data_IF_586004128117
#
_entry.id   IF_586004128117
#
_cell.length_a   1.000
_cell.length_b   1.000
_cell.length_c   1.000
_cell.angle_alpha   90.00
_cell.angle_beta   90.00
_cell.angle_gamma   90.00
#
_symmetry.space_group_name_H-M   'P 1'
#
loop_
_entity.id
_entity.type
_entity.pdbx_description
1 polymer ?
#
# COMPACT_ATOMS: atom_id res chain seq x y z
N UNK A 1 9.60 7.16 33.76
CA UNK A 1 10.50 6.95 32.70
C UNK A 1 9.76 7.57 31.56
N UNK A 2 10.13 8.59 31.08
CA UNK A 2 9.43 9.05 29.38
C UNK A 2 10.02 7.63 28.70
N UNK A 3 8.72 7.10 28.09
CA UNK A 3 8.46 6.12 26.85
C UNK A 3 8.58 6.75 25.74
N UNK A 4 9.66 6.65 24.75
CA UNK A 4 10.09 7.62 23.51
C UNK A 4 9.24 7.08 22.48
N UNK A 5 8.02 6.62 22.35
CA UNK A 5 7.56 6.63 21.23
C UNK A 5 6.23 7.14 21.12
N UNK A 6 5.81 7.58 19.46
CA UNK A 6 5.51 8.59 19.23
C UNK A 6 3.59 8.36 19.63
N UNK A 7 2.70 9.08 19.78
CA UNK A 7 1.43 8.78 20.36
C UNK A 7 0.42 7.83 19.51
N UNK A 8 0.02 6.76 20.04
CA UNK A 8 -0.46 5.33 19.36
C UNK A 8 -1.28 6.14 17.98
N UNK A 9 -2.15 7.30 17.98
CA UNK A 9 -2.59 7.88 17.05
C UNK A 9 -1.69 8.45 15.24
N UNK A 10 -0.64 8.78 15.74
CA UNK A 10 0.14 9.45 15.46
C UNK A 10 1.62 8.07 14.67
N UNK A 11 1.02 7.17 14.86
CA UNK A 11 2.37 6.20 14.79
C UNK A 11 1.44 5.45 13.16
N UNK A 12 2.82 5.48 12.31
CA UNK A 12 2.60 4.93 11.01
C UNK A 12 2.99 3.51 10.76
N UNK A 13 2.94 2.61 11.72
CA UNK A 13 3.31 1.17 11.94
C UNK A 13 4.47 0.99 11.09
N UNK A 14 5.37 1.72 10.85
CA UNK A 14 6.32 1.34 9.95
C UNK A 14 7.47 0.74 10.30
N UNK A 15 7.78 0.31 12.11
CA UNK A 15 8.04 -0.39 12.84
C UNK A 15 9.75 -0.01 12.28
N UNK A 16 10.43 1.26 12.17
CA UNK A 16 11.74 1.42 12.27
C UNK A 16 12.12 1.65 13.68
N UNK A 17 11.73 1.41 14.76
CA UNK A 17 11.93 1.64 15.76
C UNK A 17 12.28 0.70 16.41
N UNK A 18 11.45 -0.47 16.18
CA UNK A 18 11.54 -2.25 16.17
C UNK A 18 12.93 -2.77 15.67
N UNK A 19 13.24 -2.49 14.63
CA UNK A 19 14.82 -3.23 14.10
C UNK A 19 15.94 -2.04 14.81
N UNK A 20 15.19 -0.51 14.91
CA UNK A 20 16.63 0.10 15.22
C UNK A 20 17.01 -0.49 17.17
N UNK A 21 16.17 -1.29 17.75
CA UNK A 21 16.58 -1.21 19.25
C UNK A 21 17.67 -2.75 19.73
N UNK A 22 18.70 -2.00 20.18
CA UNK A 22 20.16 -3.25 20.18
C UNK A 22 19.65 -4.03 21.11
N UNK A 23 18.59 -4.02 22.21
CA UNK A 23 18.32 -4.80 23.05
C UNK A 23 17.21 -5.84 23.23
N UNK A 24 16.34 -4.88 21.34
CA UNK A 24 15.10 -6.02 21.29
C UNK A 24 13.94 -5.87 22.28
N UNK A 25 14.02 -4.73 22.76
CA UNK A 25 12.91 -4.58 23.84
C UNK A 25 11.61 -3.77 23.38
N UNK A 26 11.56 -3.82 21.89
CA UNK A 26 10.56 -3.13 21.48
C UNK A 26 9.44 -4.62 20.45
N UNK A 27 8.44 -4.80 21.33
CA UNK A 27 7.19 -5.50 20.42
C UNK A 27 6.36 -4.99 19.78
N UNK A 28 5.22 -5.98 19.50
CA UNK A 28 4.44 -5.45 18.58
C UNK A 28 2.91 -5.52 19.44
N UNK A 29 2.34 -4.78 19.31
CA UNK A 29 0.47 -4.90 20.06
C UNK A 29 -0.11 -4.53 19.29
N UNK A 30 -1.77 -4.91 18.74
CA UNK A 30 -2.81 -4.68 18.27
C UNK A 30 -3.62 -3.08 18.74
N UNK A 31 -4.23 -2.71 18.15
CA UNK A 31 -5.06 -1.20 17.68
C UNK A 31 -6.36 -2.07 17.76
N UNK A 32 -7.26 -1.91 17.91
CA UNK A 32 -8.56 -2.03 18.05
C UNK A 32 -9.12 -2.78 16.65
N UNK A 33 -9.04 -1.88 15.43
CA UNK A 33 -8.94 -2.49 14.48
C UNK A 33 -7.92 -3.51 13.65
N UNK A 34 -6.90 -3.57 14.47
CA UNK A 34 -5.69 -4.70 14.37
C UNK A 34 -5.07 -4.12 13.78
N UNK A 35 -4.38 -2.89 14.21
CA UNK A 35 -3.43 -2.14 13.42
C UNK A 35 -2.27 -2.10 14.22
N UNK A 36 -0.98 -2.81 13.58
CA UNK A 36 0.04 -2.70 14.56
C UNK A 36 0.70 -1.80 15.25
N UNK A 37 0.68 -1.53 16.49
CA UNK A 37 1.48 -0.81 17.33
C UNK A 37 2.78 -1.28 18.00
N UNK A 38 3.91 -0.57 18.16
CA UNK A 38 5.10 -0.99 18.97
C UNK A 38 4.79 -0.67 20.32
N UNK A 39 4.85 -1.45 21.06
CA UNK A 39 4.96 -1.55 22.79
C UNK A 39 6.19 -1.89 23.04
N UNK A 40 7.26 -1.07 24.00
CA UNK A 40 7.82 -1.09 24.86
C UNK A 40 8.27 -2.37 26.32
N UNK A 41 8.99 -2.81 25.83
CA UNK A 41 9.20 -3.84 27.14
C UNK A 41 10.32 -3.57 28.44
N UNK A 42 9.64 -2.57 28.84
CA UNK A 42 10.42 -1.74 30.42
C UNK A 42 11.63 -2.42 31.04
N UNK A 43 11.21 -3.88 31.12
CA UNK A 43 12.52 -4.66 31.65
C UNK A 43 13.67 -4.85 31.00
N UNK A 44 13.68 -4.82 29.51
CA UNK A 44 14.65 -4.82 28.42
C UNK A 44 14.99 -3.81 28.31
N UNK A 45 14.54 -2.33 28.58
CA UNK A 45 14.73 -0.98 28.06
C UNK A 45 15.45 -0.22 28.35
N UNK A 46 16.94 -0.05 28.28
CA UNK A 46 17.97 0.81 28.84
C UNK A 46 17.84 2.20 28.23
N UNK A 47 16.77 2.70 28.10
CA UNK A 47 16.03 3.92 27.57
C UNK A 47 17.42 4.81 26.87
N UNK A 48 17.88 4.05 25.93
CA UNK A 48 18.82 4.60 25.10
C UNK A 48 18.76 5.68 24.44
N UNK A 49 17.40 5.97 23.69
CA UNK A 49 16.57 7.12 23.45
C UNK A 49 16.68 6.97 21.58
N UNK A 50 17.37 5.77 20.73
CA UNK A 50 17.32 5.65 19.48
C UNK A 50 16.17 5.64 18.88
N UNK A 51 14.97 4.39 19.12
CA UNK A 51 13.48 4.52 18.71
C UNK A 51 13.09 5.85 18.44
N UNK A 52 13.19 6.70 19.81
CA UNK A 52 12.70 8.23 19.16
C UNK A 52 13.54 8.52 18.35
N UNK A 53 14.74 8.90 17.97
CA UNK A 53 15.45 9.37 16.90
C UNK A 53 15.23 9.24 15.93
N UNK A 54 14.97 8.35 15.22
CA UNK A 54 14.42 7.44 14.33
C UNK A 54 13.06 7.43 13.69
N UNK A 55 12.12 7.84 14.55
CA UNK A 55 10.54 7.62 14.67
C UNK A 55 10.36 8.86 13.19
N UNK A 56 10.16 8.72 12.34
CA UNK A 56 9.77 9.51 11.55
C UNK A 56 8.00 10.12 12.11
N UNK A 57 7.46 9.86 12.63
CA UNK A 57 6.62 11.02 13.28
C UNK A 57 6.65 11.90 14.52
N UNK A 58 8.07 11.89 14.91
CA UNK A 58 8.83 12.61 16.15
C UNK A 58 9.32 13.82 15.27
N UNK A 59 10.70 12.79 14.33
CA UNK A 59 11.73 13.54 13.04
C UNK A 59 10.92 13.33 11.86
N UNK A 60 10.20 14.35 11.37
CA UNK A 60 9.76 14.32 10.28
C UNK A 60 10.87 14.73 9.05
N UNK A 61 10.92 13.84 8.19
CA UNK A 61 12.22 14.66 7.22
C UNK A 61 11.52 15.79 6.14
N UNK A 62 12.58 16.21 5.49
CA UNK A 62 11.85 17.33 4.30
C UNK A 62 11.48 16.72 3.34
N UNK A 63 10.79 16.93 2.72
CA UNK A 63 9.87 16.46 1.56
C UNK A 63 10.53 17.85 0.51
N UNK A 64 10.44 17.05 -1.00
CA UNK A 64 10.41 17.68 -2.19
C UNK A 64 9.19 17.70 -3.00
N UNK A 65 8.58 19.34 -3.76
CA UNK A 65 7.81 19.24 -4.91
C UNK A 65 8.25 18.20 -5.87
N UNK A 66 7.41 18.07 -6.50
CA UNK A 66 7.88 17.15 -7.70
C UNK A 66 8.29 17.66 -9.26
N UNK A 67 9.46 17.58 -9.84
CA UNK A 67 10.35 18.20 -10.30
C UNK A 67 9.67 17.88 -12.14
N UNK A 68 9.30 16.70 -12.26
CA UNK A 68 8.70 16.69 -13.58
C UNK A 68 7.15 15.50 -13.10
N UNK A 69 6.11 15.19 -14.33
CA UNK A 69 5.28 14.26 -14.16
C UNK A 69 5.05 13.68 -15.50
N UNK A 70 4.99 12.29 -15.59
CA UNK A 70 4.74 11.46 -16.50
C UNK A 70 3.38 10.93 -16.62
N UNK A 71 2.64 10.65 -17.76
CA UNK A 71 2.00 9.47 -18.15
C UNK A 71 2.77 8.47 -18.45
N UNK A 72 2.67 7.40 -17.51
CA UNK A 72 3.64 6.23 -18.85
C UNK A 72 3.00 4.58 -18.35
N UNK A 73 3.55 3.90 -19.34
CA UNK A 73 3.25 1.99 -19.04
C UNK A 73 4.47 1.85 -19.67
N UNK A 74 4.69 -0.03 -19.09
CA UNK A 74 5.82 -0.62 -19.26
C UNK A 74 5.33 -0.90 -20.63
N UNK A 75 6.45 -0.96 -21.56
CA UNK A 75 6.49 -1.75 -23.24
C UNK A 75 6.53 -3.07 -23.11
N UNK A 76 6.89 -3.81 -21.57
CA UNK A 76 6.74 -5.24 -21.61
C UNK A 76 5.30 -5.34 -22.17
N UNK A 77 4.58 -6.21 -22.52
CA UNK A 77 3.28 -6.58 -22.77
C UNK A 77 2.75 -7.17 -22.10
N UNK A 78 3.54 -8.48 -21.85
CA UNK A 78 2.91 -9.47 -20.26
C UNK A 78 2.96 -8.69 -19.05
N UNK A 79 3.89 -7.92 -18.64
CA UNK A 79 4.11 -7.05 -17.72
C UNK A 79 2.67 -6.04 -17.44
N UNK A 80 2.20 -5.27 -19.38
CA UNK A 80 1.90 -4.51 -19.14
C UNK A 80 -0.04 -5.12 -18.74
N UNK A 81 -0.31 -5.94 -19.19
CA UNK A 81 -1.60 -7.00 -19.44
C UNK A 81 -2.09 -7.38 -17.93
N UNK A 82 -1.13 -7.94 -17.31
CA UNK A 82 -1.06 -8.24 -15.79
C UNK A 82 -0.62 -7.07 -14.51
N UNK A 83 -0.48 -5.96 -15.10
CA UNK A 83 -0.77 -4.73 -14.00
C UNK A 83 -1.55 -4.12 -13.74
N UNK A 84 -1.81 -3.79 -12.74
CA UNK A 84 -3.13 -3.08 -12.17
C UNK A 84 -3.56 -1.64 -12.63
N UNK A 85 -2.29 -1.01 -13.26
CA UNK A 85 -2.06 0.27 -13.81
C UNK A 85 -1.53 0.10 -15.44
N UNK A 86 -0.58 1.18 -15.42
CA UNK A 86 0.51 1.26 -16.75
C UNK A 86 2.07 -0.01 -16.18
N UNK A 87 2.10 -0.54 -15.32
CA UNK A 87 3.31 -1.30 -14.50
C UNK A 87 4.45 -0.96 -14.40
N UNK A 88 4.40 0.15 -14.47
CA UNK A 88 5.23 0.68 -13.81
C UNK A 88 6.37 0.38 -12.76
N UNK A 89 5.99 0.42 -11.27
CA UNK A 89 6.42 -0.15 -10.32
C UNK A 89 7.45 -1.50 -10.52
N UNK A 90 6.85 -2.84 -11.81
CA UNK A 90 7.15 -3.50 -12.16
C UNK A 90 8.45 -3.33 -13.08
N UNK A 91 8.11 -2.30 -13.60
CA UNK A 91 9.27 -1.91 -14.90
C UNK A 91 10.28 -1.40 -14.17
N UNK A 92 10.44 -0.44 -13.22
CA UNK A 92 11.18 0.06 -12.83
C UNK A 92 12.36 -1.16 -11.36
N UNK A 93 11.15 -2.30 -11.26
CA UNK A 93 12.00 -3.16 -10.38
C UNK A 93 12.54 -3.96 -11.06
N UNK A 94 12.56 -4.17 -12.59
CA UNK A 94 13.28 -5.12 -13.78
C UNK A 94 14.58 -4.48 -13.84
N UNK A 95 13.89 -2.99 -14.12
CA UNK A 95 15.49 -2.51 -14.70
C UNK A 95 16.77 -2.19 -13.11
N UNK A 96 16.14 -1.90 -12.34
CA UNK A 96 17.15 -2.34 -11.23
C UNK A 96 17.71 -3.75 -11.20
N UNK A 97 16.97 -4.87 -10.98
CA UNK A 97 17.48 -6.20 -11.15
C UNK A 97 18.12 -6.44 -12.36
N UNK A 98 17.75 -6.19 -13.70
CA UNK A 98 18.79 -6.25 -15.09
C UNK A 98 19.96 -5.74 -14.88
N UNK A 99 20.49 -4.65 -14.06
CA UNK A 99 21.63 -4.02 -13.63
C UNK A 99 22.32 -4.82 -12.27
N UNK A 100 22.14 -5.62 -11.74
CA UNK A 100 22.08 -6.54 -11.08
C UNK A 100 21.94 -5.67 -9.53
N UNK A 101 21.29 -5.34 -9.02
CA UNK A 101 20.86 -4.39 -7.97
C UNK A 101 19.78 -5.53 -7.43
N UNK A 102 19.27 -5.09 -6.09
CA UNK A 102 17.93 -5.61 -5.24
C UNK A 102 17.05 -4.96 -5.20
N UNK A 103 15.41 -5.09 -5.01
CA UNK A 103 15.29 -4.88 -4.92
C UNK A 103 13.97 -4.74 -3.37
N UNK A 104 13.53 -3.88 -2.66
CA UNK A 104 12.19 -4.22 -1.47
C UNK A 104 10.98 -3.81 -1.84
N UNK A 105 10.58 -4.35 -1.45
CA UNK A 105 8.93 -4.31 -2.26
C UNK A 105 8.03 -5.70 -1.41
N UNK A 106 6.38 -5.08 -1.24
CA UNK A 106 5.27 -5.63 -1.16
C UNK A 106 5.02 -6.58 -1.65
N UNK A 107 5.22 -7.78 -0.94
CA UNK A 107 4.35 -9.29 -1.49
C UNK A 107 3.00 -9.41 -0.89
N UNK A 108 2.27 -10.69 -1.58
CA UNK A 108 1.34 -11.11 -0.89
C UNK A 108 1.59 -12.70 -0.76
N UNK A 109 1.81 -13.33 0.21
CA UNK A 109 1.48 -14.70 0.87
C UNK A 109 0.58 -15.17 0.86
N UNK A 110 -0.20 -15.93 0.67
CA UNK A 110 -1.60 -16.14 0.89
C UNK A 110 -2.19 -14.92 1.17
N UNK A 111 -2.87 -14.77 2.85
CA UNK A 111 -3.60 -14.20 3.23
C UNK A 111 -2.13 -13.11 3.85
N UNK A 112 -1.08 -13.42 3.74
CA UNK A 112 -0.10 -12.28 4.77
C UNK A 112 0.41 -11.49 3.58
N UNK A 113 0.13 -10.08 3.85
CA UNK A 113 0.96 -9.42 3.07
C UNK A 113 2.04 -8.37 3.66
N UNK A 114 3.62 -8.71 3.41
CA UNK A 114 4.75 -8.38 3.54
C UNK A 114 5.76 -7.48 2.61
N UNK A 115 6.49 -7.19 3.28
CA UNK A 115 7.96 -6.44 2.20
C UNK A 115 8.59 -7.63 2.26
N UNK A 116 9.24 -7.79 0.86
CA UNK A 116 10.43 -8.75 0.81
C UNK A 116 11.72 -8.27 0.02
N UNK A 117 12.80 -8.78 0.16
CA UNK A 117 13.73 -8.20 -0.46
C UNK A 117 13.72 -9.44 -2.05
N UNK A 118 13.70 -8.65 -3.05
CA UNK A 118 13.65 -9.26 -3.98
C UNK A 118 15.28 -9.17 -4.98
N UNK A 119 16.04 -10.55 -5.54
CA UNK A 119 17.38 -10.36 -5.89
C UNK A 119 17.20 -10.96 -7.51
N UNK A 120 15.85 -11.10 -8.09
CA UNK A 120 15.89 -12.23 -9.15
C UNK A 120 14.46 -11.62 -10.34
N UNK A 121 14.85 -11.46 -11.15
CA UNK A 121 13.09 -10.95 -11.91
C UNK A 121 11.53 -11.88 -11.66
N UNK A 122 12.08 -13.74 -11.21
CA UNK A 122 10.81 -14.12 -10.32
C UNK A 122 10.69 -13.71 -9.20
N UNK A 123 11.65 -13.27 -8.43
CA UNK A 123 11.38 -12.18 -7.19
C UNK A 123 9.78 -11.37 -7.51
N UNK A 124 10.71 -10.33 -8.39
CA UNK A 124 9.81 -9.25 -8.69
C UNK A 124 8.20 -9.93 -9.14
N UNK A 125 8.12 -10.95 -9.92
CA UNK A 125 6.78 -11.30 -10.14
C UNK A 125 5.67 -11.81 -8.47
N UNK A 126 6.50 -11.57 -7.74
CA UNK A 126 5.66 -11.77 -6.65
C UNK A 126 5.44 -10.24 -5.93
N UNK A 127 6.02 -9.24 -6.66
CA UNK A 127 5.59 -7.69 -6.21
C UNK A 127 4.12 -7.66 -7.19
N UNK A 128 3.99 -7.91 -8.01
CA UNK A 128 3.07 -7.53 -9.10
C UNK A 128 1.60 -7.69 -8.32
N UNK A 129 0.61 -6.60 -8.06
CA UNK A 129 -0.51 -6.62 -7.80
C UNK A 129 -0.78 -5.39 -7.24
N UNK A 130 -1.68 -4.40 -6.78
CA UNK A 130 -1.73 -3.25 -5.94
C UNK A 130 -2.11 -4.28 -4.42
N UNK A 131 -1.72 -3.46 -3.39
CA UNK A 131 -2.19 -4.68 -2.27
C UNK A 131 -2.70 -3.15 -1.45
N UNK A 132 -4.25 -3.55 -1.11
CA UNK A 132 -4.64 -2.02 -0.55
C UNK A 132 -4.87 -2.64 1.21
N UNK A 133 -4.33 -2.79 1.80
CA UNK A 133 -3.50 -3.35 2.97
C UNK A 133 -2.51 -3.13 3.50
N UNK A 134 -2.31 -2.49 4.56
CA UNK A 134 -0.98 -2.42 5.54
C UNK A 134 -0.44 -3.50 4.81
N UNK A 135 1.30 -3.76 4.52
CA UNK A 135 2.26 -4.74 4.61
C UNK A 135 3.16 -4.67 5.81
N UNK A 136 3.36 -5.75 6.64
CA UNK A 136 4.48 -6.08 7.27
C UNK A 136 5.75 -5.73 6.97
N UNK A 137 6.71 -4.80 8.00
CA UNK A 137 7.82 -4.72 7.26
C UNK A 137 9.08 -5.57 7.96
N UNK A 138 8.57 -5.87 8.61
CA UNK A 138 9.61 -7.57 9.13
C UNK A 138 10.85 -6.75 9.30
N UNK A 139 12.04 -7.89 9.03
CA UNK A 139 13.18 -7.34 9.17
C UNK A 139 14.08 -6.30 8.09
N UNK A 140 13.21 -6.21 7.02
CA UNK A 140 13.90 -5.56 5.89
C UNK A 140 14.19 -4.16 6.28
N UNK A 141 14.45 -3.51 7.20
CA UNK A 141 15.79 -2.47 7.38
C UNK A 141 16.93 -2.82 7.55
N UNK A 142 16.83 -4.03 8.50
CA UNK A 142 18.51 -4.68 8.63
C UNK A 142 18.82 -5.12 7.62
N UNK A 143 18.46 -5.78 6.39
CA UNK A 143 18.60 -6.36 5.35
C UNK A 143 19.02 -5.16 4.12
N UNK A 144 18.37 -4.09 4.50
CA UNK A 144 18.41 -2.80 3.18
C UNK A 144 19.89 -2.27 3.66
N UNK A 145 19.55 -1.88 5.15
CA UNK A 145 21.13 -1.50 4.90
C UNK A 145 22.18 -2.53 4.47
N UNK A 146 21.94 -3.65 5.03
CA UNK A 146 23.32 -4.53 5.21
C UNK A 146 23.79 -3.73 3.25
N UNK A 147 22.94 -4.36 2.17
CA UNK A 147 22.49 -4.38 1.02
C UNK A 147 23.22 -2.79 0.28
N UNK A 148 22.75 -2.01 1.19
CA UNK A 148 23.38 -0.51 0.64
C UNK A 148 24.93 -0.45 0.99
N UNK A 149 24.91 -0.77 2.09
CA UNK A 149 26.69 -0.84 2.64
C UNK A 149 27.47 -1.45 2.06
N UNK A 150 27.09 -2.59 1.34
CA UNK A 150 27.73 -3.61 0.65
C UNK A 150 27.84 -3.13 -0.82
N UNK A 151 27.31 -2.11 -1.07
CA UNK A 151 27.21 -1.29 -2.44
C UNK A 151 26.83 -1.49 -3.51
N UNK A 152 25.48 -2.39 -3.10
CA UNK A 152 24.42 -3.01 -4.00
C UNK A 152 23.75 -1.72 -4.47
N UNK A 153 23.44 -1.51 -5.30
CA UNK A 153 22.05 -0.59 -5.86
C UNK A 153 20.98 -1.34 -5.26
N UNK A 154 20.13 -0.52 -4.71
CA UNK A 154 18.95 -0.74 -3.89
C UNK A 154 17.49 -0.53 -4.50
N UNK A 155 16.46 -0.58 -4.53
CA UNK A 155 15.30 -0.38 -4.55
C UNK A 155 14.42 -0.17 -3.37
N UNK A 156 13.63 0.58 -2.65
CA UNK A 156 12.82 0.63 -1.91
C UNK A 156 11.62 1.35 -2.58
N UNK A 157 10.63 0.15 -2.55
CA UNK A 157 9.35 0.78 -3.33
C UNK A 157 8.00 0.36 -2.18
N UNK A 158 7.73 1.17 -1.54
CA UNK A 158 6.56 1.51 -0.71
C UNK A 158 5.55 2.76 -0.24
N UNK A 159 4.49 2.69 0.83
CA UNK A 159 3.66 3.80 0.87
C UNK A 159 4.92 5.05 2.04
N UNK A 160 4.59 6.89 1.61
CA UNK A 160 5.52 7.42 2.02
C UNK A 160 5.88 7.02 3.57
N UNK A 161 5.16 6.76 4.38
CA UNK A 161 5.34 6.54 5.75
C UNK A 161 6.68 5.55 5.75
N UNK A 162 6.69 4.39 5.20
CA UNK A 162 7.72 3.12 5.15
C UNK A 162 8.74 3.92 4.25
N UNK A 163 8.81 4.62 3.19
CA UNK A 163 9.50 5.60 2.74
C UNK A 163 10.71 6.26 3.79
N UNK A 164 9.69 7.36 4.64
CA UNK A 164 10.10 8.14 5.61
C UNK A 164 10.54 6.88 6.63
N UNK A 165 10.39 5.68 7.13
CA UNK A 165 10.58 4.84 7.78
C UNK A 165 12.82 4.40 7.44
N UNK A 166 12.90 3.96 6.27
CA UNK A 166 13.48 3.78 5.85
C UNK A 166 14.90 5.18 5.58
N UNK A 167 14.68 5.89 5.28
CA UNK A 167 15.05 6.84 5.30
C UNK A 167 15.62 7.08 6.76
N UNK A 168 14.96 7.14 7.65
CA UNK A 168 15.23 7.61 9.08
C UNK A 168 16.04 6.63 9.72
N UNK A 169 15.98 5.25 9.24
CA UNK A 169 16.35 4.23 9.81
C UNK A 169 17.86 4.67 9.46
N UNK A 170 18.52 4.67 8.32
CA UNK A 170 19.68 4.67 8.09
C UNK A 170 20.41 6.36 7.88
N UNK A 171 19.59 7.21 8.64
CA UNK A 171 20.25 8.15 9.12
C UNK A 171 21.23 9.28 8.49
N UNK A 172 21.11 8.66 6.90
CA UNK A 172 21.68 9.69 6.10
C UNK A 172 21.45 9.17 4.42
N UNK A 173 22.14 9.82 3.52
CA UNK A 173 21.23 9.56 2.06
C UNK A 173 22.53 9.05 1.26
N UNK A 174 21.67 7.72 0.73
CA UNK A 174 22.98 6.81 -0.03
C UNK A 174 23.04 6.97 -1.69
N UNK A 175 23.75 7.27 -2.19
CA UNK A 175 23.57 7.36 -4.04
C UNK A 175 23.60 6.12 -4.33
N UNK A 176 23.49 4.89 -3.71
CA UNK A 176 22.84 3.30 -4.50
C UNK A 176 21.73 3.09 -3.71
N UNK A 177 20.86 3.97 -3.09
CA UNK A 177 19.34 3.55 -2.70
C UNK A 177 18.45 4.61 -3.60
N UNK A 178 17.29 3.82 -3.74
CA UNK A 178 16.55 4.74 -4.52
C UNK A 178 14.78 4.22 -3.84
N UNK A 179 14.22 5.30 -4.33
CA UNK A 179 13.04 5.25 -2.94
C UNK A 179 12.22 5.34 -4.17
N UNK A 180 10.97 4.73 -4.12
CA UNK A 180 9.82 5.05 -4.70
C UNK A 180 8.73 4.90 -3.71
N UNK A 181 7.76 6.31 -3.49
CA UNK A 181 6.72 5.59 -2.76
C UNK A 181 5.18 5.61 -3.83
N UNK A 182 4.40 5.47 -3.31
CA UNK A 182 2.94 4.99 -3.50
C UNK A 182 1.99 6.51 -3.44
N UNK A 183 1.71 6.98 -4.39
CA UNK A 183 0.11 7.62 -4.05
C UNK A 183 -1.00 6.92 -3.36
N UNK A 184 -0.28 6.99 -2.22
CA UNK A 184 -1.32 6.73 -0.76
C UNK A 184 -2.43 6.70 -0.11
N UNK A 185 -3.71 6.26 -0.80
CA UNK A 185 -4.71 6.54 0.03
C UNK A 185 -5.07 6.65 1.80
N UNK A 186 -4.26 5.50 2.77
CA UNK A 186 -4.68 5.32 3.18
C UNK A 186 -4.69 2.96 3.68
N UNK A 187 -4.13 2.88 4.61
CA UNK A 187 -4.11 1.34 4.94
C UNK A 187 -4.98 0.89 6.01
N UNK A 188 -6.11 -0.03 5.51
CA UNK A 188 -6.33 -0.64 6.81
C UNK A 188 -5.54 -2.03 7.04
N UNK A 189 -5.54 -2.12 8.61
CA UNK A 189 -4.60 -3.76 8.89
C UNK A 189 -4.92 -4.93 8.23
N UNK A 190 -3.86 -6.01 8.65
CA UNK A 190 -4.36 -7.18 8.03
C UNK A 190 -4.85 -7.86 8.94
N UNK A 191 -5.51 -7.65 9.86
CA UNK A 191 -7.11 -8.18 10.75
C UNK A 191 -7.83 -8.22 10.33
N UNK A 192 -8.01 -6.80 9.82
CA UNK A 192 -9.40 -6.07 9.33
C UNK A 192 -9.81 -6.62 7.81
N UNK A 193 -8.40 -7.14 7.18
CA UNK A 193 -8.91 -7.92 5.60
C UNK A 193 -9.15 -9.44 6.12
N UNK A 194 -8.64 -9.75 6.98
CA UNK A 194 -8.90 -11.41 7.68
C UNK A 194 -10.04 -11.44 7.96
N UNK A 195 -10.65 -10.27 9.10
CA UNK A 195 -11.80 -10.63 9.04
C UNK A 195 -12.73 -10.29 8.40
N UNK A 196 -12.80 -9.23 7.39
CA UNK A 196 -13.89 -9.31 6.35
C UNK A 196 -13.99 -10.24 5.59
N UNK A 197 -12.66 -11.09 5.22
CA UNK A 197 -12.47 -12.47 4.11
C UNK A 197 -13.19 -13.39 4.92
N UNK A 198 -12.70 -13.99 6.08
CA UNK A 198 -13.41 -15.12 7.21
C UNK A 198 -14.85 -15.22 6.89
N UNK A 199 -15.48 -13.73 7.27
CA UNK A 199 -17.00 -13.71 6.97
C UNK A 199 -17.40 -13.94 5.59
N UNK A 200 -16.92 -13.22 4.48
CA UNK A 200 -17.02 -13.65 3.38
C UNK A 200 -17.12 -15.42 2.43
N UNK A 201 -16.40 -15.70 2.82
CA UNK A 201 -15.61 -17.08 2.59
C UNK A 201 -15.71 -17.67 3.37
N UNK A 202 -17.07 -17.57 4.42
CA UNK A 202 -17.16 -19.05 5.92
C UNK A 202 -17.65 -20.26 5.22
N UNK A 203 -18.47 -20.16 4.36
CA UNK A 203 -19.52 -21.12 3.99
C UNK A 203 -18.44 -22.06 2.61
N UNK A 204 -17.49 -21.46 2.32
CA UNK A 204 -16.30 -22.39 1.44
C UNK A 204 -16.00 -22.73 2.76
N UNK A 205 -15.52 -23.04 3.76
CA UNK A 205 -14.77 -24.00 4.46
C UNK A 205 -13.17 -23.60 4.18
N UNK A 206 -12.36 -22.91 4.26
CA UNK A 206 -11.06 -22.75 3.22
C UNK A 206 -10.14 -23.45 4.07
N UNK A 207 -9.11 -23.94 3.97
CA UNK A 207 -7.75 -24.99 4.72
C UNK A 207 -7.12 -24.09 4.57
N UNK A 208 -6.39 -23.41 2.90
CA UNK A 208 -5.61 -22.94 3.03
C UNK A 208 -5.97 -21.74 1.69
N UNK A 209 -5.22 -20.70 1.80
CA UNK A 209 -5.62 -20.11 1.18
C UNK A 209 -3.99 -19.41 0.27
N UNK A 210 -3.90 -19.62 -1.15
CA UNK A 210 -2.40 -19.60 -1.55
C UNK A 210 -2.25 -18.81 -2.84
N UNK A 211 -3.63 -17.23 -2.88
CA UNK A 211 -3.51 -16.39 -3.91
C UNK A 211 -4.52 -15.43 -3.37
N UNK A 212 -4.09 -13.95 -3.39
CA UNK A 212 -4.52 -13.10 -2.76
C UNK A 212 -4.32 -11.51 -4.08
N UNK A 213 -5.88 -11.32 -4.62
CA UNK A 213 -5.60 -10.07 -5.69
C UNK A 213 -6.35 -9.19 -4.65
N UNK A 214 -6.49 -7.43 -5.38
CA UNK A 214 -7.20 -6.48 -5.09
C UNK A 214 -7.57 -6.25 -6.31
N UNK A 215 -7.15 -6.36 -7.52
CA UNK A 215 -7.69 -5.62 -8.92
C UNK A 215 -7.86 -7.42 -9.78
N UNK A 216 -8.66 -6.62 -10.62
CA UNK A 216 -8.60 -7.93 -11.54
C UNK A 216 -9.56 -7.55 -13.15
N UNK A 217 -8.81 -6.27 -13.91
CA UNK A 217 -8.95 -5.78 -15.19
C UNK A 217 -9.98 -6.56 -15.95
N UNK A 218 -10.66 -7.70 -15.81
CA UNK A 218 -11.30 -8.37 -17.06
C UNK A 218 -12.90 -8.68 -16.26
N UNK A 219 -12.88 -8.13 -14.46
CA UNK A 219 -13.83 -8.08 -14.05
C UNK A 219 -14.22 -6.46 -13.16
N UNK A 220 -13.43 -5.33 -13.86
CA UNK A 220 -13.99 -4.30 -13.52
C UNK A 220 -13.23 -3.75 -12.71
N UNK A 221 -11.92 -3.79 -12.85
CA UNK A 221 -10.42 -2.90 -11.98
C UNK A 221 -10.58 -3.78 -10.25
N UNK A 222 -11.10 -2.91 -9.58
CA UNK A 222 -11.53 -3.20 -7.98
C UNK A 222 -12.22 -4.83 -7.80
N UNK A 223 -11.60 -5.97 -7.68
CA UNK A 223 -12.33 -7.14 -7.37
C UNK A 223 -11.04 -7.81 -6.57
N UNK A 224 -11.65 -7.98 -5.35
CA UNK A 224 -11.05 -8.74 -4.22
C UNK A 224 -11.46 -10.52 -4.67
N UNK A 225 -9.80 -10.85 -5.33
CA UNK A 225 -10.33 -12.43 -5.64
C UNK A 225 -9.18 -13.16 -4.30
N UNK A 226 -9.59 -14.38 -4.17
CA UNK A 226 -9.03 -15.44 -2.76
C UNK A 226 -8.75 -16.44 -3.82
N UNK A 227 -7.93 -17.32 -4.08
CA UNK A 227 -7.85 -18.77 -4.33
C UNK A 227 -7.46 -19.59 -2.66
N UNK A 228 -7.44 -20.71 -3.25
CA UNK A 228 -6.72 -21.74 -2.21
C UNK A 228 -7.68 -23.28 -2.40
N UNK A 229 -7.47 -23.72 -1.25
CA UNK A 229 -8.23 -25.30 -1.53
C UNK A 229 -9.55 -25.17 0.08
N UNK A 230 -10.27 -26.20 -0.03
CA UNK A 230 -11.36 -26.20 0.92
C UNK A 230 -10.91 -27.20 1.33
N UNK A 231 -11.37 -27.66 3.05
CA UNK A 231 -11.63 -28.75 3.85
C UNK A 231 -11.38 -30.26 2.90
N UNK A 232 -12.29 -30.29 1.55
CA UNK A 232 -12.28 -31.11 1.32
C UNK A 232 -11.37 -31.79 0.04
N UNK A 233 -10.22 -30.95 0.18
CA UNK A 233 -8.96 -30.92 -0.90
C UNK A 233 -9.33 -30.32 -1.90
N UNK A 234 -10.60 -29.73 -2.38
CA UNK A 234 -10.61 -29.20 -3.78
C UNK A 234 -9.96 -27.38 -3.70
N UNK A 235 -10.32 -26.79 -4.90
CA UNK A 235 -9.81 -25.70 -5.49
C UNK A 235 -10.94 -24.65 -4.83
N UNK A 236 -11.23 -23.68 -4.51
CA UNK A 236 -12.08 -22.60 -4.43
C UNK A 236 -11.87 -21.38 -5.15
N UNK A 237 -12.35 -20.57 -5.95
CA UNK A 237 -12.22 -19.34 -5.97
C UNK A 237 -13.36 -18.39 -5.66
N UNK A 238 -13.04 -16.88 -4.52
CA UNK A 238 -13.86 -16.04 -4.60
C UNK A 238 -13.55 -15.06 -4.89
N UNK A 239 -14.43 -14.17 -5.19
CA UNK A 239 -14.56 -12.70 -6.03
C UNK A 239 -15.68 -11.97 -5.79
N UNK A 240 -15.22 -10.85 -5.17
CA UNK A 240 -16.29 -9.78 -5.48
C UNK A 240 -15.55 -8.62 -5.49
N UNK A 241 -16.64 -7.57 -6.48
CA UNK A 241 -16.25 -6.06 -6.97
C UNK A 241 -16.49 -5.34 -5.40
N UNK A 242 -16.27 -3.93 -5.76
CA UNK A 242 -17.16 -2.94 -4.79
C UNK A 242 -18.25 -3.13 -4.76
N UNK A 243 -18.82 -3.80 -3.82
CA UNK A 243 -20.64 -3.92 -4.12
C UNK A 243 -20.46 -4.15 -2.26
N UNK A 244 -21.97 -4.02 -1.52
CA UNK A 244 -22.14 -3.84 -0.08
C UNK A 244 -22.05 -5.69 -0.04
N UNK A 245 -21.81 -6.33 -0.56
CA UNK A 245 -22.38 -7.95 -0.51
C UNK A 245 -20.98 -8.66 0.60
N UNK A 246 -19.78 -7.59 0.73
CA UNK A 246 -18.34 -7.70 1.53
C UNK A 246 -18.26 -6.55 2.43
N UNK A 247 -17.52 -6.28 3.17
CA UNK A 247 -17.43 -5.15 4.05
C UNK A 247 -15.59 -4.92 3.64
N UNK A 248 -14.70 -5.45 3.00
CA UNK A 248 -13.75 -4.38 2.72
C UNK A 248 -14.01 -3.94 2.00
N UNK A 249 -14.00 -3.68 0.49
CA UNK A 249 -14.04 -2.71 0.10
C UNK A 249 -15.07 -1.09 0.31
N UNK A 250 -16.02 -1.20 0.84
CA UNK A 250 -16.56 0.16 0.96
C UNK A 250 -16.14 0.61 2.47
N UNK A 251 -15.36 0.07 3.20
CA UNK A 251 -15.06 0.17 4.87
C UNK A 251 -13.52 0.76 4.04
N UNK A 252 -12.59 0.20 3.29
CA UNK A 252 -11.09 0.68 2.38
C UNK A 252 -12.16 2.04 1.67
N UNK A 253 -12.49 2.09 0.32
CA UNK A 253 -13.19 3.52 -0.47
C UNK A 253 -13.54 5.14 0.30
N UNK A 254 -14.20 4.15 1.47
CA UNK A 254 -14.47 5.24 2.27
C UNK A 254 -13.86 5.57 3.39
N UNK A 255 -13.01 4.99 3.70
CA UNK A 255 -11.98 5.36 4.87
C UNK A 255 -12.00 5.00 6.32
N UNK A 256 -13.00 3.70 6.19
CA UNK A 256 -13.72 4.01 7.53
C UNK A 256 -12.49 2.87 8.48
N UNK A 257 -11.65 1.53 7.71
CA UNK A 257 -10.96 1.01 8.57
C UNK A 257 -9.41 1.38 8.32
N UNK A 258 -8.88 2.60 8.20
CA UNK A 258 -7.43 3.21 8.17
C UNK A 258 -6.61 2.97 9.44
N UNK A 259 -6.06 3.08 9.82
CA UNK A 259 -4.71 3.80 10.48
C UNK A 259 -5.15 4.96 11.10
N UNK A 260 -5.23 5.18 12.24
CA UNK A 260 -5.19 6.67 12.88
C UNK A 260 -4.63 8.12 12.25
N UNK A 261 -3.19 7.54 12.30
CA UNK A 261 -2.31 8.44 11.15
C UNK A 261 -2.63 8.57 9.74
N UNK A 262 -3.40 7.50 9.48
CA UNK A 262 -3.75 8.06 7.39
C UNK A 262 -4.59 9.22 7.76
N UNK A 263 -5.63 9.36 8.72
CA UNK A 263 -6.27 10.73 8.81
C UNK A 263 -5.99 11.93 8.79
N UNK A 264 -4.80 12.09 9.37
CA UNK A 264 -3.60 13.26 9.47
C UNK A 264 -2.43 12.73 8.73
N UNK A 265 -2.39 12.28 7.56
CA UNK A 265 -1.54 11.84 7.13
C UNK A 265 -0.54 12.98 6.55
N UNK A 266 1.15 13.44 7.35
CA UNK A 266 1.95 14.47 6.62
C UNK A 266 2.59 14.19 4.91
N UNK A 267 2.37 13.21 4.57
CA UNK A 267 2.34 12.23 3.14
C UNK A 267 1.53 12.89 2.38
N UNK A 268 0.29 13.17 2.88
CA UNK A 268 -0.52 12.75 1.83
C UNK A 268 -0.95 14.37 1.05
N UNK A 269 0.18 14.84 0.58
CA UNK A 269 0.41 16.47 -0.48
C UNK A 269 1.34 16.32 -1.33
N UNK A 270 1.19 17.45 -2.25
CA UNK A 270 1.69 17.86 -3.45
C UNK A 270 3.38 17.55 -3.13
N UNK A 271 4.19 17.49 -1.89
CA UNK A 271 5.37 17.46 -1.65
C UNK A 271 5.56 15.90 -1.18
N UNK A 272 6.76 15.57 -1.94
CA UNK A 272 7.00 13.79 -1.57
C UNK A 272 8.45 13.83 -0.95
N UNK A 273 8.39 12.46 -0.47
CA UNK A 273 9.49 12.03 0.53
C UNK A 273 10.67 11.11 -0.35
N UNK A 274 10.40 10.53 -1.15
CA UNK A 274 11.03 10.01 -2.26
C UNK A 274 10.90 10.03 -3.81
N UNK A 275 12.17 9.73 -4.13
CA UNK A 275 13.03 9.63 -5.02
C UNK A 275 12.00 9.91 -6.89
N UNK A 276 10.90 9.12 -6.75
CA UNK A 276 10.05 9.35 -7.26
C UNK A 276 8.64 8.65 -6.52
N UNK A 277 7.49 9.17 -7.15
CA UNK A 277 6.54 8.51 -6.56
C UNK A 277 5.00 8.29 -8.00
N UNK A 278 4.55 6.88 -7.63
CA UNK A 278 3.72 6.38 -8.55
C UNK A 278 2.71 5.88 -8.06
N UNK A 279 1.39 6.08 -8.75
CA UNK A 279 0.27 5.24 -8.82
C UNK A 279 -0.76 5.46 -10.15
N UNK A 280 -1.84 5.45 -9.79
CA UNK A 280 -2.97 5.94 -11.16
C UNK A 280 -2.72 7.28 -11.76
N UNK A 281 -2.78 7.18 -12.78
CA UNK A 281 -3.12 8.81 -13.71
C UNK A 281 -4.64 8.94 -13.58
N UNK A 282 -5.32 9.22 -12.58
CA UNK A 282 -6.63 9.63 -12.24
C UNK A 282 -6.97 11.19 -13.24
N UNK A 283 -6.02 11.94 -12.90
CA UNK A 283 -6.01 13.66 -13.61
C UNK A 283 -5.71 13.69 -15.01
N UNK A 284 -5.30 12.92 -16.01
CA UNK A 284 -4.70 13.11 -17.41
C UNK A 284 -6.04 13.17 -18.18
N UNK A 285 -5.65 14.49 -19.04
CA UNK A 285 -6.85 15.36 -19.93
C UNK A 285 -5.81 14.57 -21.51
N UNK A 286 -4.91 14.22 -21.49
CA UNK A 286 -4.42 14.07 -23.00
C UNK A 286 -5.16 12.67 -23.48
N UNK A 287 -6.16 13.06 -24.42
CA UNK A 287 -6.90 12.28 -25.07
C UNK A 287 -6.44 10.95 -25.81
N UNK A 288 -5.26 11.90 -26.63
CA UNK A 288 -4.22 10.75 -27.14
C UNK A 288 -3.43 9.83 -26.36
N UNK A 289 -2.96 9.95 -25.46
CA UNK A 289 -2.19 9.57 -24.17
C UNK A 289 -3.31 8.26 -24.34
N UNK A 290 -4.28 8.97 -23.65
CA UNK A 290 -5.70 7.85 -23.23
C UNK A 290 -5.80 6.68 -24.51
N UNK A 291 -5.75 7.27 -25.73
CA UNK A 291 -5.63 6.51 -26.58
C UNK A 291 -4.62 4.89 -27.17
N UNK A 292 -3.60 5.29 -26.76
CA UNK A 292 -2.68 4.87 -27.01
C UNK A 292 -1.62 3.51 -25.88
N UNK A 293 -2.93 3.90 -24.97
CA UNK A 293 -3.08 2.76 -23.69
C UNK A 293 -4.07 2.05 -23.14
N UNK A 294 -3.69 0.56 -23.53
CA UNK A 294 -5.04 0.08 -23.78
C UNK A 294 -5.49 -0.60 -22.16
N UNK A 295 -4.61 -0.72 -21.30
CA UNK A 295 -4.88 -1.25 -20.19
C UNK A 295 -4.88 0.14 -18.74
N UNK A 296 -4.33 0.51 -18.81
CA UNK A 296 -3.92 1.55 -17.74
C UNK A 296 -3.19 2.52 -17.51
N UNK A 297 -2.80 3.76 -17.24
CA UNK A 297 -1.44 4.83 -17.54
C UNK A 297 -1.54 5.00 -15.64
N UNK A 298 -0.28 4.83 -15.73
CA UNK A 298 0.23 5.20 -14.00
C UNK A 298 0.92 6.70 -14.59
N UNK A 299 0.80 7.32 -13.46
CA UNK A 299 1.37 8.42 -13.48
C UNK A 299 2.45 8.71 -12.49
N UNK A 300 3.79 8.66 -13.01
CA UNK A 300 5.32 9.05 -12.53
C UNK A 300 5.52 10.43 -11.92
N UNK A 301 5.67 10.80 -10.69
CA UNK A 301 6.29 11.92 -10.25
C UNK A 301 7.74 11.63 -10.08
N UNK A 302 8.68 12.32 -10.19
CA UNK A 302 9.85 12.47 -10.32
C UNK A 302 10.34 14.14 -9.48
N UNK A 303 10.68 13.35 -8.23
CA UNK A 303 11.41 14.79 -7.32
C UNK A 303 12.44 15.23 -6.57
N UNK A 304 13.57 14.20 -7.51
CA UNK A 304 14.73 14.30 -7.11
C UNK A 304 15.71 14.13 -8.38
N UNK A 305 17.09 14.98 -8.41
CA UNK A 305 17.95 14.58 -8.97
C UNK A 305 18.29 13.25 -9.62
N UNK A 306 18.36 12.22 -8.31
CA UNK A 306 18.57 10.67 -8.57
C UNK A 306 17.45 10.49 -9.15
N UNK A 307 15.87 10.48 -8.81
CA UNK A 307 15.30 10.18 -9.50
C UNK A 307 15.04 10.52 -10.97
N UNK A 308 15.39 11.75 -11.89
CA UNK A 308 15.75 12.08 -12.69
C UNK A 308 16.54 11.31 -13.76
N UNK A 309 17.78 11.29 -12.92
CA UNK A 309 18.76 10.24 -13.61
C UNK A 309 18.38 9.06 -13.56
N UNK A 310 17.64 8.33 -12.38
CA UNK A 310 17.27 6.77 -12.94
C UNK A 310 15.87 6.79 -13.97
N UNK A 311 15.18 7.74 -14.24
CA UNK A 311 13.84 7.56 -14.78
C UNK A 311 14.43 8.20 -16.41
N UNK A 312 15.24 8.72 -16.56
CA UNK A 312 16.07 8.98 -18.12
C UNK A 312 16.32 7.65 -18.62
N UNK A 313 17.20 6.92 -17.56
CA UNK A 313 17.77 5.83 -17.79
C UNK A 313 17.03 4.49 -18.18
N UNK A 314 15.52 4.40 -18.13
CA UNK A 314 14.25 2.92 -18.49
C UNK A 314 13.60 3.18 -19.28
N UNK A 315 14.22 4.77 -20.22
CA UNK A 315 13.33 5.28 -20.87
C UNK A 315 12.79 4.57 -22.71
N UNK A 316 13.97 3.63 -22.69
CA UNK A 316 13.96 2.61 -23.78
C UNK A 316 12.76 1.39 -23.43
N UNK A 317 12.33 1.18 -21.80
CA UNK A 317 11.74 0.31 -21.31
C UNK A 317 10.19 0.58 -21.46
N UNK A 318 9.66 1.90 -21.42
CA UNK A 318 8.41 2.36 -21.38
C UNK A 318 8.23 3.55 -21.90
N UNK A 319 6.65 3.23 -21.95
CA UNK A 319 5.80 4.48 -22.88
C UNK A 319 6.03 6.02 -21.80
N UNK A 320 6.36 6.61 -22.19
CA UNK A 320 6.50 7.93 -21.36
C UNK A 320 6.18 9.38 -22.46
N UNK A 321 5.00 9.73 -21.27
CA UNK A 321 4.28 11.15 -22.25
C UNK A 321 4.68 12.47 -20.52
N UNK A 322 5.33 13.08 -21.05
CA UNK A 322 5.29 14.15 -20.20
C UNK A 322 3.99 14.95 -19.97
N UNK A 323 3.81 15.25 -18.99
CA UNK A 323 2.38 15.83 -18.01
C UNK A 323 2.53 17.31 -17.18
N UNK A 324 1.31 18.19 -16.92
CA UNK A 324 1.75 18.87 -16.08
C UNK A 324 1.34 18.10 -15.00
N UNK A 325 2.13 18.48 -13.75
CA UNK A 325 2.31 18.16 -12.69
C UNK A 325 0.67 18.30 -11.81
N UNK A 326 0.15 19.63 -12.17
CA UNK A 326 -1.32 19.97 -11.64
C UNK A 326 -2.39 18.81 -12.24
N UNK A 327 -1.83 18.51 -12.87
CA UNK A 327 -2.97 17.75 -13.85
C UNK A 327 -3.11 15.97 -12.76
N UNK A 328 -2.08 15.52 -12.60
CA UNK A 328 -1.90 14.59 -11.07
C UNK A 328 -2.16 14.79 -9.90
N UNK A 329 -1.82 16.43 -9.65
CA UNK A 329 -2.82 16.87 -8.07
C UNK A 329 -4.01 16.47 -8.38
N UNK A 330 -4.88 17.59 -9.41
CA UNK A 330 -5.99 17.57 -9.69
C UNK A 330 -7.28 16.16 -9.61
N UNK A 331 -6.35 15.31 -10.08
CA UNK A 331 -6.77 13.51 -10.30
C UNK A 331 -6.54 12.92 -9.36
N UNK A 332 -5.57 13.44 -8.24
CA UNK A 332 -5.26 12.08 -7.14
C UNK A 332 -5.96 12.81 -5.84
N UNK A 333 -6.62 12.73 -5.09
CA UNK A 333 -7.07 13.65 -3.82
C UNK A 333 -5.75 13.28 -2.40
N UNK A 334 -4.91 12.43 -2.82
CA UNK A 334 -4.18 12.34 -1.94
C UNK A 334 -2.89 13.03 -1.80
N UNK A 335 -2.40 13.53 -3.25
CA UNK A 335 -1.66 14.40 -3.10
C UNK A 335 -2.13 16.27 -3.17
N UNK A 336 -3.00 15.98 -2.43
CA UNK A 336 -3.88 17.57 -1.31
C UNK A 336 -4.36 17.34 -0.11
N UNK A 337 -4.77 16.41 0.10
CA UNK A 337 -5.12 16.12 1.40
C UNK A 337 -5.32 14.87 2.02
N UNK A 338 -4.91 14.36 3.14
CA UNK A 338 -5.20 13.14 3.63
C UNK A 338 -7.04 12.71 3.79
N UNK A 339 -7.13 11.48 4.02
CA UNK A 339 -8.58 11.33 3.65
C UNK A 339 -9.21 11.87 4.83
N UNK A 340 -10.37 12.46 4.89
CA UNK A 340 -11.01 12.71 6.11
C UNK A 340 -12.07 11.93 6.46
N UNK A 341 -12.45 11.92 8.13
CA UNK A 341 -13.16 10.76 8.92
C UNK A 341 -14.38 11.65 8.81
N UNK A 342 -15.37 11.09 8.15
CA UNK A 342 -16.43 11.09 7.88
C UNK A 342 -17.86 10.83 9.04
N UNK A 343 -18.74 10.52 9.39
CA UNK A 343 -20.04 10.87 9.93
C UNK A 343 -20.04 9.05 10.38
N UNK A 344 -19.71 8.20 8.90
CA UNK A 344 -19.98 6.74 8.90
C UNK A 344 -18.67 6.14 9.14
N UNK A 345 -17.28 6.67 9.03
CA UNK A 345 -15.80 7.21 9.68
C UNK A 345 -15.90 6.45 11.28
N UNK A 346 -16.61 7.58 11.73
CA UNK A 346 -16.87 7.88 13.23
C UNK A 346 -17.34 6.70 13.47
N UNK A 347 -18.84 6.71 13.15
CA UNK A 347 -19.88 5.53 13.51
C UNK A 347 -19.00 3.84 13.30
N UNK A 348 -18.41 3.71 12.24
CA UNK A 348 -17.57 2.53 12.08
C UNK A 348 -17.13 2.17 13.29
N UNK A 349 -15.88 3.22 13.47
CA UNK A 349 -14.74 3.25 14.07
C UNK A 349 -15.39 2.97 15.62
N UNK A 350 -16.28 3.76 15.88
CA UNK A 350 -17.24 3.98 17.18
C UNK A 350 -17.85 1.78 17.29
N UNK A 351 -18.49 1.59 17.04
CA UNK A 351 -19.04 0.37 16.77
C UNK A 351 -18.15 -0.62 16.32
N UNK A 352 -16.60 -0.58 15.67
CA UNK A 352 -15.84 -1.97 15.96
C UNK A 352 -14.76 -1.76 17.05
N UNK A 353 -15.07 -1.49 18.19
CA UNK A 353 -14.20 -1.38 19.64
C UNK A 353 -15.15 -2.44 19.97
N UNK A 354 -16.83 -2.52 20.20
CA UNK A 354 -17.21 -3.24 21.04
C UNK A 354 -17.96 -4.47 20.09
N UNK A 355 -17.91 -4.72 18.78
CA UNK A 355 -18.29 -5.50 17.77
C UNK A 355 -17.42 -6.25 16.94
N UNK A 356 -17.98 -6.96 16.31
CA UNK A 356 -16.80 -7.66 15.12
C UNK A 356 -17.17 -6.51 13.90
N UNK A 357 -15.87 -6.61 13.22
CA UNK A 357 -15.81 -5.80 12.01
C UNK A 357 -17.09 -6.09 11.14
N UNK A 358 -17.35 -7.02 10.93
CA UNK A 358 -19.06 -7.31 9.69
C UNK A 358 -20.08 -6.84 10.67
N UNK A 359 -20.56 -7.10 12.00
CA UNK A 359 -21.27 -6.30 12.77
C UNK A 359 -21.55 -4.69 12.53
N UNK A 360 -19.90 -4.02 12.56
CA UNK A 360 -19.61 -2.53 12.63
C UNK A 360 -20.49 -2.29 11.11
N UNK A 361 -19.66 -2.92 9.87
CA UNK A 361 -19.95 -2.89 8.91
C UNK A 361 -21.57 -2.52 8.22
N UNK A 362 -22.59 -3.87 8.83
CA UNK A 362 -23.67 -4.08 8.66
C UNK A 362 -24.47 -2.55 9.18
N UNK A 363 -24.25 -2.25 10.46
CA UNK A 363 -24.74 -1.46 11.03
C UNK A 363 -24.63 -0.03 10.22
N UNK A 364 -23.28 0.29 10.26
CA UNK A 364 -23.09 1.89 9.70
C UNK A 364 -23.17 2.10 8.25
N UNK A 365 -23.52 0.92 7.33
CA UNK A 365 -23.67 0.47 6.23
C UNK A 365 -25.32 0.06 5.60
N UNK A 366 -26.00 -0.18 6.22
CA UNK A 366 -27.09 -0.45 6.51
C UNK A 366 -28.64 0.13 5.51
N UNK A 367 -28.60 1.08 5.01
CA UNK A 367 -29.19 1.70 4.39
C UNK A 367 -28.43 1.62 2.88
N UNK A 368 -27.25 1.17 2.70
CA UNK A 368 -27.06 0.83 1.35
C UNK A 368 -26.97 -0.75 0.57
N UNK A 369 -26.91 -1.35 1.91
CA UNK A 369 -26.52 -2.76 1.78
C UNK A 369 -28.35 -3.12 1.82
N UNK A 370 -29.14 -2.34 2.15
CA UNK A 370 -30.99 -2.20 1.97
C UNK A 370 -31.21 -1.80 0.61
N UNK A 371 -30.88 -0.73 -0.02
CA UNK A 371 -30.96 -0.57 -1.39
C UNK A 371 -29.89 -1.40 -2.20
N UNK A 372 -29.06 -2.07 -2.50
CA UNK A 372 -27.98 -3.21 -3.04
C UNK A 372 -29.35 -4.04 -3.03
N UNK A 373 -30.09 -4.25 -2.10
CA UNK A 373 -30.78 -6.25 -1.91
C UNK A 373 -31.85 -5.35 -2.76
N UNK A 374 -32.82 -4.22 -2.44
CA UNK A 374 -33.98 -3.99 -3.44
C UNK A 374 -33.85 -3.85 -4.93
N UNK A 375 -32.47 -3.39 -5.10
CA UNK A 375 -31.98 -2.95 -6.91
C UNK A 375 -31.92 -4.45 -7.17
N UNK A 376 -31.27 -5.25 -6.55
CA UNK A 376 -31.07 -6.84 -7.22
C UNK A 376 -32.45 -7.42 -7.14
N UNK A 377 -33.03 -7.22 -6.05
CA UNK A 377 -35.11 -8.36 -6.44
C UNK A 377 -35.52 -7.16 -7.74
N UNK A 378 -35.74 -6.34 -7.77
CA UNK A 378 -36.04 -5.62 -8.82
C UNK A 378 -35.63 -5.69 -10.40
N UNK A 379 -34.17 -6.21 -10.44
CA UNK A 379 -33.55 -6.47 -11.64
C UNK A 379 -34.36 -8.34 -12.13
N UNK A 380 -34.03 -8.79 -10.62
CA UNK A 380 -34.77 -10.24 -10.76
C UNK A 380 -36.01 -10.37 -11.08
N UNK A 381 -36.97 -10.07 -10.83
CA UNK A 381 -38.27 -9.09 -11.27
C UNK A 381 -38.50 -9.05 -12.52
N UNK A 382 -38.03 -7.85 -13.13
CA UNK A 382 -37.40 -7.40 -14.79
C UNK A 382 -37.27 -8.29 -15.74
N UNK A 383 -36.44 -9.00 -15.27
CA UNK A 383 -35.71 -10.29 -16.25
C UNK A 383 -36.44 -11.53 -16.49
N UNK A 384 -37.24 -11.92 -15.38
CA UNK A 384 -38.90 -12.93 -15.95
C UNK A 384 -39.98 -12.09 -16.22
#
# INVERSE_FOLDING_TARGET
MKKHLCAAPECTGCLACLNVCPKHAIGVTEGFLGEILPAIDEDKCVDCGLCDKICPSLNPLPMYPSMDCYAAWTKNETDYVSATSGGMATAISKSVISKGGVVYGCAAHGLQVKHMRCATMEDVEKLKGSKYVQSEMGDVYQALKKDVLEGLTVLFIGTPCQVAGVKNYLRQEYGNLLTVDLICHGVPSQQSLHASLRHAIRDIEPTKVTYLSFRNHVKGDFCLECRGLKKDGKPFLFERGIDYSNSYYPTFFFGNSYRNSCYQCRYAYRQRISDMSIGDFWGLKDEKVHREADNGISVVLVNTDKGTAFYASMQADVHSHRQPVEDAIAGNAQLNAPTRRTGRTRCFRFLARYCSFETAFRITWMDRILKSRMKYCIKKIIRK
#
